data_IF_815828837214
#
_entry.id   IF_815828837214
#
_cell.length_a   1.000
_cell.length_b   1.000
_cell.length_c   1.000
_cell.angle_alpha   90.00
_cell.angle_beta   90.00
_cell.angle_gamma   90.00
#
_symmetry.space_group_name_H-M   'P 1'
#
loop_
_entity.id
_entity.type
_entity.pdbx_description
1 polymer ?
#
# COMPACT_ATOMS: atom_id res chain seq x y z
N UNK A 1 -20.18 -10.87 -25.26
CA UNK A 1 -18.92 -11.38 -24.32
C UNK A 1 -18.81 -9.86 -23.62
N UNK A 2 -19.91 -9.58 -22.85
CA UNK A 2 -19.67 -7.94 -22.41
C UNK A 2 -18.87 -8.02 -20.95
N UNK A 3 -19.12 -9.21 -19.64
CA UNK A 3 -18.41 -9.35 -18.68
C UNK A 3 -16.78 -9.87 -18.92
N UNK A 4 -15.74 -10.32 -19.94
CA UNK A 4 -14.74 -10.08 -20.30
C UNK A 4 -13.87 -8.54 -20.47
N UNK A 5 -14.51 -7.65 -20.62
CA UNK A 5 -14.36 -6.46 -20.59
C UNK A 5 -14.37 -5.63 -19.16
N UNK A 6 -15.56 -5.84 -18.74
CA UNK A 6 -15.76 -5.31 -17.37
C UNK A 6 -14.40 -5.75 -15.96
N UNK A 7 -14.34 -6.97 -16.37
CA UNK A 7 -13.22 -7.24 -15.57
C UNK A 7 -11.82 -7.21 -15.70
N UNK A 8 -11.55 -6.71 -17.42
CA UNK A 8 -9.88 -5.98 -17.82
C UNK A 8 -10.16 -5.00 -17.02
N UNK A 9 -11.09 -3.93 -17.38
CA UNK A 9 -10.54 -2.60 -16.52
C UNK A 9 -10.54 -2.52 -15.27
N UNK A 10 -11.35 -3.32 -14.49
CA UNK A 10 -11.62 -3.22 -13.32
C UNK A 10 -9.79 -3.58 -12.61
N UNK A 11 -9.48 -4.68 -13.17
CA UNK A 11 -7.88 -5.07 -13.31
C UNK A 11 -6.67 -4.05 -13.22
N UNK A 12 -7.17 -3.47 -14.27
CA UNK A 12 -6.34 -1.83 -14.70
C UNK A 12 -6.77 -0.93 -13.70
N UNK A 13 -7.75 -0.43 -13.12
CA UNK A 13 -8.51 0.63 -12.33
C UNK A 13 -7.81 0.00 -10.94
N UNK A 14 -7.59 -1.79 -10.90
CA UNK A 14 -6.74 -1.98 -9.40
C UNK A 14 -5.30 -1.80 -9.48
N UNK A 15 -4.23 -2.08 -10.65
CA UNK A 15 -3.50 -1.91 -10.83
C UNK A 15 -2.84 -0.21 -10.70
N UNK A 16 -3.32 0.19 -11.22
CA UNK A 16 -3.77 1.96 -11.00
C UNK A 16 -3.68 2.44 -9.56
N UNK A 17 -4.74 1.73 -8.82
CA UNK A 17 -4.85 2.11 -7.54
C UNK A 17 -3.27 1.65 -6.37
N UNK A 18 -3.34 0.42 -6.74
CA UNK A 18 -1.79 0.04 -6.56
C UNK A 18 -0.74 1.21 -6.07
N UNK A 19 -0.57 1.46 -7.89
CA UNK A 19 0.92 2.34 -7.89
C UNK A 19 0.69 3.76 -7.30
N UNK A 20 -0.93 4.55 -7.12
CA UNK A 20 -0.74 4.94 -6.36
C UNK A 20 -0.39 4.84 -4.73
N UNK A 21 -0.68 3.75 -3.89
CA UNK A 21 -0.99 3.64 -2.49
C UNK A 21 0.36 3.44 -2.38
N UNK A 22 1.46 2.45 -3.30
CA UNK A 22 2.46 2.86 -3.08
C UNK A 22 3.55 4.52 -3.31
N UNK A 23 3.11 4.96 -4.55
CA UNK A 23 3.67 6.57 -4.36
C UNK A 23 3.19 6.89 -3.27
N UNK A 24 2.12 7.35 -2.79
CA UNK A 24 1.68 7.95 -1.08
C UNK A 24 2.51 7.05 0.01
N UNK A 25 2.71 5.91 0.08
CA UNK A 25 4.02 5.22 1.11
C UNK A 25 5.17 5.58 1.06
N UNK A 26 5.55 5.98 -0.26
CA UNK A 26 6.92 6.80 -0.32
C UNK A 26 7.12 8.04 0.02
N UNK A 27 5.76 9.00 -0.16
CA UNK A 27 6.33 10.27 0.26
C UNK A 27 6.14 10.37 1.79
N UNK A 28 5.14 9.50 2.21
CA UNK A 28 4.63 9.34 3.68
C UNK A 28 5.99 8.90 4.59
N UNK A 29 6.62 7.96 4.00
CA UNK A 29 7.94 7.52 4.34
C UNK A 29 9.16 8.52 4.42
N UNK A 30 9.23 9.07 3.82
CA UNK A 30 10.16 10.35 3.06
C UNK A 30 10.01 11.40 3.86
N UNK A 31 9.23 12.05 4.32
CA UNK A 31 8.20 13.12 5.25
C UNK A 31 8.72 12.78 6.25
N UNK A 32 8.56 11.44 6.86
CA UNK A 32 8.95 11.10 8.34
C UNK A 32 10.57 11.04 9.01
N UNK A 33 11.29 10.06 7.62
CA UNK A 33 12.35 10.35 7.42
C UNK A 33 12.88 11.69 8.03
N UNK A 34 12.61 12.83 7.28
CA UNK A 34 12.54 14.12 7.94
C UNK A 34 12.55 14.24 8.95
N UNK A 35 12.11 13.93 9.70
CA UNK A 35 11.36 14.33 11.03
C UNK A 35 12.09 13.32 12.27
N UNK A 36 13.05 12.54 11.78
CA UNK A 36 14.09 11.61 12.83
C UNK A 36 12.87 10.68 12.95
N UNK A 37 12.00 10.42 12.86
CA UNK A 37 10.62 8.92 12.88
C UNK A 37 11.03 7.82 12.53
N UNK A 38 12.43 7.40 12.61
CA UNK A 38 13.04 5.98 11.44
C UNK A 38 11.94 4.93 11.83
N UNK A 39 11.38 4.80 12.62
CA UNK A 39 10.66 3.72 13.20
C UNK A 39 9.08 4.01 12.21
N UNK A 40 8.59 4.95 12.14
CA UNK A 40 7.66 5.15 10.96
C UNK A 40 7.82 4.84 9.59
N UNK A 41 8.95 6.21 8.96
CA UNK A 41 9.75 5.57 8.19
C UNK A 41 9.97 4.07 7.24
N UNK A 42 10.33 3.42 8.26
CA UNK A 42 10.49 1.78 8.33
C UNK A 42 9.60 1.04 7.92
N UNK A 43 8.32 1.38 9.09
CA UNK A 43 7.05 1.01 8.65
C UNK A 43 6.51 1.49 7.25
N UNK A 44 6.05 2.45 6.41
CA UNK A 44 5.81 2.64 5.47
C UNK A 44 6.86 2.36 4.64
N UNK A 45 7.90 1.60 4.74
CA UNK A 45 8.70 1.60 3.61
C UNK A 45 8.24 -0.07 3.32
N UNK A 46 8.56 -0.60 4.62
CA UNK A 46 7.89 -1.78 4.24
C UNK A 46 6.68 -2.56 3.74
N UNK A 47 5.59 -1.14 4.16
CA UNK A 47 4.29 -1.46 3.60
C UNK A 47 4.15 -1.06 2.16
N UNK A 48 5.11 -0.20 1.76
CA UNK A 48 4.80 0.21 0.44
C UNK A 48 5.70 -1.11 -0.77
N UNK A 49 6.89 -1.58 -0.04
CA UNK A 49 7.63 -2.59 -0.39
C UNK A 49 6.46 -4.01 -0.80
N UNK A 50 5.21 -4.13 0.32
CA UNK A 50 4.82 -5.41 0.02
C UNK A 50 3.64 -4.67 -1.46
N UNK A 51 3.41 -3.79 -1.05
CA UNK A 51 1.94 -3.34 -2.08
C UNK A 51 2.26 -2.86 -3.33
N UNK A 52 3.46 -3.01 -3.10
CA UNK A 52 4.50 -2.38 -4.40
C UNK A 52 3.23 -3.33 -6.22
N UNK A 53 3.49 -2.37 -7.02
CA UNK A 53 2.91 -3.18 -8.22
C UNK A 53 3.87 -4.58 -9.16
N UNK A 54 4.64 -4.48 -8.44
CA UNK A 54 5.80 -5.37 -9.12
C UNK A 54 6.05 -6.68 -8.43
N UNK A 55 5.24 -6.54 -6.78
CA UNK A 55 4.87 -7.94 -6.17
C UNK A 55 3.88 -8.55 -6.59
N UNK A 56 4.45 -9.90 -6.51
CA UNK A 56 4.12 -11.18 -7.25
C UNK A 56 2.73 -11.55 -5.97
N UNK A 57 2.59 -11.18 -5.14
CA UNK A 57 1.54 -11.52 -3.76
C UNK A 57 0.15 -11.39 -4.60
N UNK A 58 -0.82 -12.16 -3.85
CA UNK A 58 -2.05 -12.46 -4.37
C UNK A 58 -2.78 -11.32 -4.14
N UNK A 59 -3.70 -10.66 -4.92
CA UNK A 59 -4.69 -9.40 -4.92
C UNK A 59 -5.14 -9.57 -3.27
N UNK A 60 -5.90 -10.80 -2.90
CA UNK A 60 -6.15 -10.76 -1.75
C UNK A 60 -5.22 -10.65 -0.44
N UNK A 61 -4.24 -11.23 -0.56
CA UNK A 61 -3.33 -11.14 -0.05
C UNK A 61 -2.89 -9.55 0.49
N UNK A 62 -2.51 -8.79 -0.23
CA UNK A 62 -2.47 -7.73 -0.36
C UNK A 62 -3.98 -6.39 0.23
N UNK A 63 -4.44 -7.05 -0.10
CA UNK A 63 -5.80 -6.54 0.62
C UNK A 63 -5.60 -6.60 2.47
N UNK A 64 -5.57 -7.98 2.39
CA UNK A 64 -5.23 -8.20 4.07
C UNK A 64 -4.21 -7.42 4.88
N UNK A 65 -3.23 -7.80 3.82
CA UNK A 65 -1.81 -6.69 4.48
C UNK A 65 -1.83 -5.30 4.57
N UNK A 66 -2.91 -4.70 3.98
CA UNK A 66 -3.12 -3.28 4.03
C UNK A 66 -4.08 -2.84 5.28
N UNK A 67 -5.07 -3.72 5.06
CA UNK A 67 -6.09 -3.57 6.63
C UNK A 67 -5.46 -3.84 7.89
N UNK A 68 -4.52 -4.73 7.71
CA UNK A 68 -3.89 -5.38 9.55
C UNK A 68 -2.88 -4.15 9.57
N UNK A 69 -1.89 -3.96 8.09
CA UNK A 69 -1.25 -2.61 8.80
C UNK A 69 -1.92 -1.45 9.40
N UNK A 70 -2.70 -1.21 8.43
CA UNK A 70 -3.74 -0.03 9.00
C UNK A 70 -3.70 -0.01 10.52
N UNK A 71 -4.76 -1.46 10.60
CA UNK A 71 -4.97 -1.51 12.14
C UNK A 71 -3.51 -1.63 13.21
N UNK A 72 -2.89 -2.12 12.86
CA UNK A 72 -1.64 -1.88 13.45
C UNK A 72 -1.23 -0.95 14.00
N UNK A 73 -1.15 0.05 13.02
CA UNK A 73 -0.55 1.73 13.06
C UNK A 73 -1.15 2.51 13.74
N UNK A 74 -2.78 2.10 13.72
CA UNK A 74 -3.80 2.65 14.60
C UNK A 74 -3.46 2.09 16.08
N UNK A 75 -3.00 1.03 16.52
CA UNK A 75 -2.44 0.40 17.93
C UNK A 75 -1.32 1.18 18.06
N UNK A 76 -0.21 1.05 17.07
CA UNK A 76 0.92 1.59 17.67
C UNK A 76 0.75 3.62 17.73
N UNK A 77 -0.20 4.09 17.30
CA UNK A 77 -0.54 5.12 17.39
C UNK A 77 0.46 6.41 16.16
N UNK A 78 0.81 5.54 15.02
CA UNK A 78 1.80 5.92 14.08
C UNK A 78 0.76 6.74 13.24
N UNK A 79 -1.03 6.70 13.81
CA UNK A 79 -1.77 7.73 12.54
C UNK A 79 -2.50 8.79 13.62
N UNK A 80 -1.68 9.03 15.27
CA UNK A 80 -2.43 9.92 15.93
C UNK A 80 -1.76 11.04 16.26
#
# INVERSE_FOLDING_TARGET
MRYLYDVKLWDRIETGVEFLIFVALMIAAIIKLGHNDFLQALFYIVLAVIISPWSQFERVTKRYVLVSAYILGLFVGYFT
#
